data_IF_373102013335
#
_entry.id   IF_373102013335
#
_cell.length_a   1.000
_cell.length_b   1.000
_cell.length_c   1.000
_cell.angle_alpha   90.00
_cell.angle_beta   90.00
_cell.angle_gamma   90.00
#
_symmetry.space_group_name_H-M   'P 1'
#
loop_
_entity.id
_entity.type
_entity.pdbx_description
1 polymer ?
#
# COMPACT_ATOMS: atom_id res chain seq x y z
N UNK A 1 -49.51 -4.97 -30.01
CA UNK A 1 -49.35 -6.17 -29.20
C UNK A 1 -48.37 -7.15 -29.27
N UNK A 2 -48.07 -7.89 -30.41
CA UNK A 2 -47.04 -8.17 -30.76
C UNK A 2 -45.54 -7.73 -30.99
N UNK A 3 -44.91 -6.27 -31.16
CA UNK A 3 -44.34 -5.20 -30.60
C UNK A 3 -43.51 -5.68 -29.37
N UNK A 4 -44.69 -5.19 -28.31
CA UNK A 4 -44.36 -5.15 -27.06
C UNK A 4 -43.68 -6.08 -26.24
N UNK A 5 -44.85 -7.88 -26.99
CA UNK A 5 -43.84 -8.77 -26.69
C UNK A 5 -42.43 -9.24 -27.37
N UNK A 6 -42.02 -8.67 -28.24
CA UNK A 6 -40.60 -8.98 -28.95
C UNK A 6 -39.95 -8.36 -27.98
N UNK A 7 -40.34 -6.40 -28.02
CA UNK A 7 -39.30 -5.80 -27.04
C UNK A 7 -39.20 -6.35 -25.72
N UNK A 8 -39.99 -7.37 -24.95
CA UNK A 8 -39.80 -7.77 -23.38
C UNK A 8 -39.13 -8.95 -23.54
N UNK A 9 -39.20 -9.89 -24.66
CA UNK A 9 -37.79 -11.13 -25.05
C UNK A 9 -36.63 -10.57 -25.37
N UNK A 10 -36.88 -9.40 -25.92
CA UNK A 10 -35.10 -8.95 -26.05
C UNK A 10 -34.65 -8.25 -24.81
N UNK A 11 -35.30 -7.88 -23.55
CA UNK A 11 -35.16 -7.02 -22.77
C UNK A 11 -34.27 -8.59 -21.62
N UNK A 12 -35.33 -9.37 -21.97
CA UNK A 12 -34.96 -10.72 -20.58
C UNK A 12 -33.64 -11.33 -21.46
N UNK A 13 -33.57 -11.62 -22.87
CA UNK A 13 -32.70 -12.16 -23.14
C UNK A 13 -31.15 -11.37 -22.92
N UNK A 14 -31.37 -10.30 -23.10
CA UNK A 14 -30.01 -8.91 -22.75
C UNK A 14 -29.46 -9.20 -20.97
N UNK A 15 -31.18 -8.97 -20.48
CA UNK A 15 -30.84 -9.59 -18.78
C UNK A 15 -29.78 -10.63 -18.37
N UNK A 16 -30.48 -11.87 -19.27
CA UNK A 16 -29.98 -13.31 -18.96
C UNK A 16 -28.47 -12.97 -19.06
N UNK A 17 -28.05 -12.44 -20.36
CA UNK A 17 -26.66 -12.29 -21.15
C UNK A 17 -25.86 -11.75 -20.28
N UNK A 18 -26.00 -10.38 -19.50
CA UNK A 18 -25.18 -9.72 -18.32
C UNK A 18 -25.24 -10.64 -17.29
N UNK A 19 -25.66 -11.15 -16.88
CA UNK A 19 -26.01 -12.29 -15.58
C UNK A 19 -25.09 -13.01 -16.05
N UNK A 20 -24.84 -14.14 -17.17
CA UNK A 20 -24.25 -14.73 -17.19
C UNK A 20 -22.97 -14.47 -17.50
N UNK A 21 -22.45 -13.23 -18.19
CA UNK A 21 -21.23 -12.47 -18.41
C UNK A 21 -20.56 -12.14 -16.96
N UNK A 22 -21.56 -11.21 -16.00
CA UNK A 22 -21.40 -11.00 -14.35
C UNK A 22 -20.98 -12.46 -14.06
N UNK A 23 -21.74 -13.59 -14.25
CA UNK A 23 -21.29 -14.66 -13.02
C UNK A 23 -19.98 -15.69 -13.57
N UNK A 24 -19.54 -15.45 -15.55
CA UNK A 24 -18.29 -15.53 -16.02
C UNK A 24 -17.38 -15.01 -15.18
N UNK A 25 -17.40 -13.63 -15.17
CA UNK A 25 -15.88 -12.59 -14.71
C UNK A 25 -15.76 -13.08 -12.96
N UNK A 26 -17.24 -12.84 -12.34
CA UNK A 26 -16.99 -13.33 -10.84
C UNK A 26 -15.99 -14.41 -10.89
N UNK A 27 -16.51 -15.64 -11.45
CA UNK A 27 -16.26 -16.79 -11.52
C UNK A 27 -14.54 -17.05 -11.64
N UNK A 28 -14.31 -16.20 -12.73
CA UNK A 28 -12.59 -15.90 -13.54
C UNK A 28 -11.73 -15.37 -12.22
N UNK A 29 -12.11 -14.06 -11.46
CA UNK A 29 -11.97 -13.39 -10.81
C UNK A 29 -11.41 -14.40 -9.52
N UNK A 30 -12.71 -14.86 -9.01
CA UNK A 30 -12.60 -16.31 -8.17
C UNK A 30 -11.18 -17.11 -8.07
N UNK A 31 -11.15 -17.45 -9.46
CA UNK A 31 -9.88 -18.36 -10.14
C UNK A 31 -8.57 -17.85 -10.00
N UNK A 32 -8.43 -16.96 -10.61
CA UNK A 32 -7.16 -16.09 -10.34
C UNK A 32 -6.51 -15.14 -8.82
N UNK A 33 -7.68 -15.19 -8.14
CA UNK A 33 -7.82 -14.98 -6.41
C UNK A 33 -6.57 -16.30 -5.94
N UNK A 34 -7.73 -17.23 -5.81
CA UNK A 34 -6.61 -18.16 -5.56
C UNK A 34 -5.70 -19.00 -6.11
N UNK A 35 -5.21 -18.86 -7.68
CA UNK A 35 -4.06 -18.79 -7.79
C UNK A 35 -3.00 -18.32 -6.99
N UNK A 36 -3.68 -16.59 -7.00
CA UNK A 36 -2.35 -15.77 -6.80
C UNK A 36 -2.09 -16.12 -5.08
N UNK A 37 -3.11 -16.61 -3.98
CA UNK A 37 -2.93 -17.09 -2.52
C UNK A 37 -2.18 -18.36 -2.97
N UNK A 38 -2.56 -19.02 -3.47
CA UNK A 38 -1.97 -20.80 -4.03
C UNK A 38 0.05 -20.20 -4.18
N UNK A 39 0.12 -19.70 -5.26
CA UNK A 39 1.33 -19.29 -5.50
C UNK A 39 2.18 -18.47 -4.82
N UNK A 40 1.94 -17.30 -3.56
CA UNK A 40 2.23 -16.36 -3.05
C UNK A 40 1.03 -17.07 -1.41
N UNK A 41 1.21 -17.63 -0.71
CA UNK A 41 1.59 -17.88 0.31
C UNK A 41 1.60 -17.01 1.33
N UNK A 42 0.66 -16.79 2.93
CA UNK A 42 1.77 -15.43 3.43
C UNK A 42 2.96 -16.12 4.23
N UNK A 43 4.11 -15.44 4.70
CA UNK A 43 5.38 -15.43 4.88
C UNK A 43 5.45 -15.33 6.40
N UNK A 44 4.72 -14.90 7.43
CA UNK A 44 4.47 -14.46 8.05
C UNK A 44 3.27 -15.23 9.24
N UNK A 45 3.08 -14.22 10.19
CA UNK A 45 1.53 -14.87 11.45
C UNK A 45 0.74 -13.86 11.21
N UNK A 46 -0.48 -13.91 11.67
CA UNK A 46 -1.50 -13.24 12.05
C UNK A 46 -1.74 -12.86 13.02
N UNK A 47 -1.63 -11.55 13.25
CA UNK A 47 -2.17 -10.92 14.95
C UNK A 47 -3.62 -10.47 14.77
N UNK A 48 -3.98 -10.62 15.99
CA UNK A 48 -5.67 -9.79 16.09
C UNK A 48 -5.60 -8.91 16.80
N UNK A 49 -5.34 -6.96 16.06
CA UNK A 49 -5.24 -6.31 16.90
C UNK A 49 -6.73 -5.59 16.55
N UNK A 50 -6.88 -5.09 18.16
CA UNK A 50 -8.80 -5.01 17.86
C UNK A 50 -9.49 -5.96 17.94
N UNK A 51 -10.32 -5.91 16.64
CA UNK A 51 -11.27 -6.44 15.77
C UNK A 51 -10.85 -6.92 14.19
N UNK A 52 -9.43 -6.82 13.92
CA UNK A 52 -9.09 -7.38 12.70
C UNK A 52 -7.76 -7.90 12.96
N UNK A 53 -7.22 -8.70 11.87
CA UNK A 53 -6.40 -9.50 11.73
C UNK A 53 -4.97 -8.69 10.83
N UNK A 54 -4.02 -8.84 11.32
CA UNK A 54 -3.11 -7.87 10.71
C UNK A 54 -2.14 -8.98 10.18
N UNK A 55 -1.66 -9.30 9.47
CA UNK A 55 -0.49 -9.90 9.00
C UNK A 55 0.69 -9.47 9.10
N UNK A 56 2.13 -10.01 9.59
CA UNK A 56 3.22 -9.73 9.88
C UNK A 56 4.42 -10.44 9.86
N UNK A 57 5.35 -9.90 8.88
CA UNK A 57 6.59 -10.67 8.97
C UNK A 57 7.59 -10.59 9.69
N UNK A 58 8.51 -11.71 10.71
CA UNK A 58 9.54 -11.01 12.15
C UNK A 58 10.70 -11.33 11.09
N UNK A 59 11.78 -10.42 10.50
CA UNK A 59 12.99 -11.00 10.51
C UNK A 59 14.41 -10.17 10.97
N UNK A 60 15.45 -10.94 11.04
CA UNK A 60 16.36 -10.27 11.71
C UNK A 60 17.04 -10.30 13.02
N UNK A 61 17.36 -10.12 13.77
CA UNK A 61 17.41 -10.29 15.25
C UNK A 61 16.42 -10.55 15.74
N UNK A 62 16.89 -11.66 17.05
CA UNK A 62 15.91 -11.55 18.02
C UNK A 62 15.38 -10.17 18.73
N UNK A 63 13.99 -10.94 19.21
CA UNK A 63 13.39 -10.12 20.19
C UNK A 63 14.35 -9.02 21.43
N UNK A 64 14.80 -8.04 21.62
CA UNK A 64 15.38 -7.67 22.83
C UNK A 64 17.04 -7.66 22.61
N UNK A 65 17.35 -8.39 21.09
CA UNK A 65 19.09 -8.18 20.99
C UNK A 65 19.24 -6.69 19.94
N UNK A 66 18.14 -5.92 19.33
CA UNK A 66 18.70 -4.70 18.52
C UNK A 66 17.21 -4.33 18.60
N UNK A 67 17.76 -2.85 17.89
CA UNK A 67 16.39 -2.19 17.92
C UNK A 67 14.96 -2.48 17.13
N UNK A 68 13.90 -2.26 17.29
CA UNK A 68 13.04 -3.00 16.75
C UNK A 68 12.54 -1.45 15.33
N UNK A 69 12.66 -2.16 14.73
CA UNK A 69 12.33 -1.71 13.07
C UNK A 69 10.61 -1.62 12.83
N UNK A 70 9.83 -1.69 12.19
CA UNK A 70 8.58 -1.61 11.09
C UNK A 70 9.07 -0.67 10.28
N UNK A 71 8.31 -1.69 9.02
CA UNK A 71 8.56 -1.59 8.02
C UNK A 71 7.09 -1.75 7.24
N UNK A 72 6.33 -0.50 6.63
CA UNK A 72 5.21 -0.18 6.23
C UNK A 72 5.31 -0.29 4.40
N UNK A 73 4.83 -0.88 4.02
CA UNK A 73 4.76 -1.18 2.39
C UNK A 73 4.37 0.68 1.92
N UNK A 74 4.27 0.69 0.30
CA UNK A 74 3.67 1.47 -0.55
C UNK A 74 2.16 1.67 -0.93
N UNK A 75 1.74 1.85 -1.85
CA UNK A 75 0.60 1.44 -2.37
C UNK A 75 0.16 0.13 -3.28
N UNK A 76 -0.36 -0.38 -3.25
CA UNK A 76 -0.76 -1.79 -4.19
C UNK A 76 0.38 -3.03 -3.88
N UNK A 77 1.29 -2.30 -2.58
CA UNK A 77 2.37 -3.44 -2.40
C UNK A 77 1.64 -4.49 -1.15
N UNK A 78 2.83 -5.18 -0.53
CA UNK A 78 2.43 -6.18 0.79
C UNK A 78 3.93 -6.48 1.70
N UNK A 79 3.58 -7.58 2.45
CA UNK A 79 4.86 -7.44 3.20
C UNK A 79 6.06 -7.85 2.20
N UNK A 80 5.59 -8.73 0.84
CA UNK A 80 6.62 -8.77 -0.11
C UNK A 80 7.63 -7.89 -0.81
N UNK A 81 7.20 -6.40 -0.79
CA UNK A 81 8.02 -5.51 -1.35
C UNK A 81 9.33 -5.22 -0.46
N UNK A 82 8.41 -5.31 0.87
CA UNK A 82 9.87 -5.33 1.83
C UNK A 82 10.73 -6.31 1.82
N UNK A 83 10.44 -7.78 1.75
CA UNK A 83 11.05 -8.94 1.65
C UNK A 83 11.86 -9.05 1.02
N UNK A 84 11.80 -8.41 -0.35
CA UNK A 84 12.67 -8.70 -1.08
C UNK A 84 14.08 -8.07 -1.37
N UNK A 85 14.31 -7.10 -1.12
CA UNK A 85 15.73 -6.84 -0.35
C UNK A 85 15.97 -5.88 0.88
N UNK A 86 14.79 -5.05 1.09
CA UNK A 86 15.03 -4.33 2.35
C UNK A 86 15.62 -4.48 3.50
N UNK A 87 14.54 -5.58 3.63
CA UNK A 87 14.44 -6.09 5.01
C UNK A 87 15.75 -7.31 5.30
N UNK A 88 15.93 -7.96 4.27
CA UNK A 88 17.25 -8.58 4.31
C UNK A 88 18.80 -7.75 4.35
N UNK A 89 18.54 -6.64 3.92
CA UNK A 89 19.86 -5.95 4.29
C UNK A 89 19.96 -5.04 5.22
N UNK A 90 18.95 -5.22 5.96
CA UNK A 90 18.84 -4.40 7.58
C UNK A 90 18.73 -5.74 8.53
N UNK A 91 18.56 -6.96 8.36
CA UNK A 91 18.52 -7.75 9.22
C UNK A 91 19.47 -7.96 10.42
N UNK A 92 20.74 -7.72 9.82
CA UNK A 92 21.82 -8.08 10.78
C UNK A 92 21.80 -6.99 12.01
N UNK A 93 21.33 -5.71 11.63
CA UNK A 93 21.70 -4.69 12.79
C UNK A 93 20.23 -4.48 13.11
N UNK A 94 19.02 -4.93 12.73
CA UNK A 94 17.79 -4.84 13.48
C UNK A 94 16.30 -5.86 13.16
N UNK A 95 15.97 -6.05 14.51
CA UNK A 95 14.58 -6.81 14.93
C UNK A 95 13.80 -6.23 13.84
N UNK A 96 13.24 -7.00 12.64
CA UNK A 96 12.31 -6.12 11.56
C UNK A 96 10.86 -6.70 12.25
N UNK A 97 9.94 -6.15 11.87
CA UNK A 97 8.64 -6.49 11.92
C UNK A 97 7.74 -5.47 10.77
N UNK A 98 7.32 -6.71 9.85
CA UNK A 98 6.82 -6.40 8.11
C UNK A 98 5.87 -5.93 8.55
N UNK A 99 4.54 -5.31 8.24
CA UNK A 99 3.00 -5.46 7.96
C UNK A 99 2.29 -5.36 6.72
N UNK A 100 1.54 -6.10 6.73
CA UNK A 100 0.78 -5.71 5.34
C UNK A 100 -0.37 -4.96 5.72
N UNK A 101 -0.65 -3.95 5.00
CA UNK A 101 -1.22 -2.51 5.63
C UNK A 101 -2.91 -2.85 5.64
N UNK A 102 -3.61 -2.61 6.16
CA UNK A 102 -5.36 -2.81 6.18
C UNK A 102 -6.14 -2.97 4.81
N UNK A 103 -6.08 -4.21 4.22
CA UNK A 103 -6.96 -4.51 3.24
C UNK A 103 -5.84 -4.60 2.24
N UNK A 104 -4.79 -4.82 1.98
CA UNK A 104 -3.40 -5.45 1.93
C UNK A 104 -2.75 -6.57 2.04
N UNK A 105 -2.17 -7.28 1.28
CA UNK A 105 -1.78 -8.64 1.73
C UNK A 105 -2.55 -9.79 2.21
N UNK A 106 -2.27 -9.64 3.03
CA UNK A 106 -2.87 -10.93 4.04
C UNK A 106 -4.42 -10.00 5.90
N UNK A 107 -3.83 -8.67 5.40
CA UNK A 107 -4.36 -7.73 6.58
C UNK A 107 -5.93 -7.79 6.24
N UNK A 108 -6.77 -7.90 7.39
CA UNK A 108 -8.48 -7.53 7.02
C UNK A 108 -8.07 -5.97 6.64
N UNK A 109 -9.53 -5.71 5.79
CA UNK A 109 -9.95 -4.12 5.79
C UNK A 109 -10.78 -3.78 7.23
N UNK A 110 -9.96 -2.31 7.64
CA UNK A 110 -10.66 -1.51 8.84
C UNK A 110 -12.84 -1.26 8.29
N UNK A 111 -12.86 -1.08 7.22
CA UNK A 111 -13.86 -0.31 7.04
C UNK A 111 -14.20 -0.21 5.74
N UNK A 112 -15.01 -0.65 4.97
CA UNK A 112 -16.02 -0.23 3.75
C UNK A 112 -15.54 1.00 2.55
N UNK A 113 -15.27 2.08 3.44
CA UNK A 113 -14.86 3.53 3.03
C UNK A 113 -13.23 3.78 2.74
N UNK A 114 -12.25 2.59 3.23
CA UNK A 114 -10.77 3.08 3.17
C UNK A 114 -10.51 3.39 4.28
N UNK A 115 -9.58 2.37 4.76
CA UNK A 115 -8.99 2.79 6.02
C UNK A 115 -7.65 4.20 5.47
N UNK A 116 -8.11 5.14 6.70
CA UNK A 116 -7.63 6.69 6.90
C UNK A 116 -5.83 6.18 7.59
N UNK A 117 -5.25 6.91 7.06
CA UNK A 117 -3.67 6.85 7.16
C UNK A 117 -3.53 7.08 8.62
N UNK A 118 -4.44 7.74 9.69
CA UNK A 118 -4.77 7.41 10.79
C UNK A 118 -5.00 6.20 11.44
N UNK A 119 -6.34 5.75 11.20
CA UNK A 119 -6.31 4.75 11.40
C UNK A 119 -5.82 3.54 11.35
N UNK A 120 -4.75 3.52 9.72
CA UNK A 120 -3.48 2.64 9.60
C UNK A 120 -2.55 2.54 10.45
N UNK A 121 -2.11 3.51 10.70
CA UNK A 121 -0.77 3.79 11.91
C UNK A 121 -1.48 3.72 13.04
N UNK A 122 -2.62 3.46 14.18
CA UNK A 122 -3.48 3.10 15.16
C UNK A 122 -3.59 1.72 15.05
N UNK A 123 -3.81 0.87 14.10
CA UNK A 123 -4.27 -0.41 14.03
C UNK A 123 -2.41 -0.76 14.20
N UNK A 124 -1.68 -0.10 13.27
CA UNK A 124 -0.21 -1.13 13.45
C UNK A 124 0.65 -0.88 14.59
N UNK A 125 0.26 0.36 14.87
CA UNK A 125 1.29 0.27 16.37
C UNK A 125 0.68 -0.37 17.34
N UNK A 126 -0.73 -1.09 16.89
CA UNK A 126 -1.32 -1.93 18.30
C UNK A 126 -0.66 -3.08 18.15
N UNK A 127 -0.53 -3.68 17.05
CA UNK A 127 0.03 -5.01 16.39
C UNK A 127 1.30 -5.18 16.65
N UNK A 128 2.35 -4.07 16.50
CA UNK A 128 3.57 -3.78 16.98
C UNK A 128 4.04 -4.22 18.59
N UNK A 129 2.79 -3.49 19.36
CA UNK A 129 3.40 -3.28 20.73
C UNK A 129 2.58 -4.82 21.08
N UNK A 130 1.88 -5.44 20.34
CA UNK A 130 1.47 -6.82 21.00
C UNK A 130 2.54 -7.67 20.23
N UNK A 131 3.64 -7.36 19.55
CA UNK A 131 4.76 -7.90 19.26
C UNK A 131 5.96 -7.67 20.42
N UNK A 132 5.78 -6.60 21.25
CA UNK A 132 6.84 -6.66 22.23
C UNK A 132 7.77 -4.98 21.16
N UNK A 133 7.36 -4.36 20.24
CA UNK A 133 7.98 -3.18 19.76
C UNK A 133 7.13 -1.93 20.83
N UNK A 134 7.37 -1.33 21.77
CA UNK A 134 6.36 -0.40 21.82
C UNK A 134 6.68 1.04 21.62
N UNK A 135 8.16 1.07 20.89
CA UNK A 135 8.65 2.25 21.08
C UNK A 135 9.44 1.82 19.20
N UNK A 136 9.10 1.36 18.71
CA UNK A 136 10.12 1.25 17.39
C UNK A 136 10.72 2.33 15.98
N UNK A 137 11.69 2.58 15.57
CA UNK A 137 11.98 3.17 14.40
C UNK A 137 10.61 2.75 13.62
N UNK A 138 10.07 3.41 12.96
CA UNK A 138 8.62 3.34 11.70
C UNK A 138 9.13 3.67 10.42
N UNK A 139 9.42 3.17 9.04
CA UNK A 139 10.25 3.14 8.01
C UNK A 139 9.01 2.96 7.24
N UNK A 140 8.27 4.14 6.66
CA UNK A 140 7.44 3.87 5.37
C UNK A 140 7.56 4.28 4.30
N UNK A 141 7.70 3.83 3.14
CA UNK A 141 7.64 4.33 2.16
C UNK A 141 6.43 4.18 0.79
N UNK A 142 6.76 5.13 -0.21
CA UNK A 142 5.50 5.93 -0.44
C UNK A 142 4.21 6.03 0.16
N UNK A 143 2.84 5.40 -0.09
CA UNK A 143 1.74 5.85 0.69
C UNK A 143 2.49 5.41 2.20
N UNK A 144 3.08 4.48 2.20
CA UNK A 144 3.26 3.77 3.83
C UNK A 144 4.10 5.09 4.47
N UNK A 145 4.99 5.99 3.78
CA UNK A 145 5.36 7.23 4.33
C UNK A 145 4.43 8.11 5.14
N UNK A 146 3.00 8.31 4.26
CA UNK A 146 2.12 8.61 4.92
C UNK A 146 1.56 8.19 6.48
N UNK A 147 1.55 7.34 6.27
CA UNK A 147 1.06 6.69 7.22
C UNK A 147 1.99 6.17 8.66
N UNK A 148 3.10 6.78 8.51
CA UNK A 148 4.72 6.52 9.35
C UNK A 148 4.25 7.99 9.93
N UNK A 149 4.17 8.99 9.42
CA UNK A 149 3.95 10.27 9.43
C UNK A 149 2.32 10.42 10.27
N UNK A 150 1.58 9.91 10.19
CA UNK A 150 0.30 9.69 10.86
C UNK A 150 0.75 9.30 12.67
N UNK A 151 1.93 8.04 12.41
CA UNK A 151 1.85 7.54 13.01
C UNK A 151 2.59 8.66 14.25
N UNK A 152 3.75 9.06 14.00
CA UNK A 152 4.82 9.86 14.42
C UNK A 152 3.94 11.35 14.77
N UNK A 153 2.94 11.50 14.59
CA UNK A 153 2.47 12.96 14.86
C UNK A 153 1.39 12.60 16.18
N UNK A 154 0.42 11.41 15.73
CA UNK A 154 -0.66 10.70 16.50
C UNK A 154 -0.69 9.98 18.01
N UNK A 155 0.88 9.79 17.66
CA UNK A 155 1.49 8.35 18.78
C UNK A 155 2.53 8.56 18.74
N UNK A 156 3.46 10.20 19.48
CA UNK A 156 4.54 10.33 19.43
C UNK A 156 5.55 9.26 20.42
N UNK A 157 4.75 8.70 21.54
CA UNK A 157 5.22 8.38 22.58
C UNK A 157 5.33 6.80 21.99
N UNK A 158 4.96 6.38 21.39
CA UNK A 158 5.37 5.56 20.78
C UNK A 158 6.25 4.63 19.45
N UNK A 159 6.70 5.60 19.27
CA UNK A 159 8.11 5.85 18.12
C UNK A 159 9.30 6.61 18.87
N UNK A 160 10.58 5.68 17.90
CA UNK A 160 11.74 6.13 18.18
C UNK A 160 12.21 6.98 17.55
N UNK A 161 12.19 6.76 16.60
CA UNK A 161 12.70 7.22 15.06
C UNK A 161 12.10 7.32 13.47
N UNK A 162 11.52 8.14 12.69
CA UNK A 162 10.48 8.01 11.81
C UNK A 162 11.70 8.19 10.32
N UNK A 163 11.42 6.97 9.62
CA UNK A 163 12.01 7.03 8.41
C UNK A 163 11.37 6.99 7.06
N UNK A 164 11.33 7.82 6.12
CA UNK A 164 10.21 8.31 5.15
C UNK A 164 11.01 8.01 3.99
N UNK A 165 11.02 6.80 3.15
CA UNK A 165 11.56 6.15 1.95
C UNK A 165 10.05 6.47 0.70
N UNK A 166 10.79 7.55 -0.37
CA UNK A 166 10.31 8.31 -1.50
C UNK A 166 8.25 8.53 -0.47
N UNK A 167 8.63 8.96 0.41
CA UNK A 167 7.21 9.14 1.00
C UNK A 167 6.33 10.48 0.60
N UNK A 168 4.91 10.01 1.01
CA UNK A 168 4.15 10.80 0.34
C UNK A 168 3.40 11.78 1.70
N UNK A 169 3.79 12.82 1.78
CA UNK A 169 3.96 14.24 2.93
C UNK A 169 3.00 15.18 2.44
N UNK A 170 3.20 15.76 1.73
CA UNK A 170 2.41 17.29 1.35
C UNK A 170 1.32 16.98 0.51
N UNK A 171 0.16 17.74 0.30
CA UNK A 171 -0.52 17.84 -0.53
C UNK A 171 -0.17 18.21 -1.68
N UNK A 172 -1.09 17.84 -2.92
CA UNK A 172 -0.54 17.95 -4.36
C UNK A 172 -1.65 18.38 -5.24
N UNK A 173 -1.27 18.85 -6.67
CA UNK A 173 -2.44 19.41 -7.70
C UNK A 173 -2.85 18.35 -8.51
N UNK A 174 -2.14 17.40 -9.04
CA UNK A 174 -2.36 16.64 -9.89
C UNK A 174 -3.95 15.97 -9.05
N UNK A 175 -4.81 15.84 -10.18
CA UNK A 175 -5.87 15.42 -9.75
C UNK A 175 -5.64 13.67 -9.83
N UNK A 176 -6.54 12.55 -9.39
CA UNK A 176 -6.91 11.27 -8.42
C UNK A 176 -6.55 10.71 -10.29
N UNK A 177 -5.89 9.57 -10.26
CA UNK A 177 -5.65 8.89 -11.43
C UNK A 177 -6.79 8.39 -12.03
N UNK A 178 -7.41 8.22 -13.43
CA UNK A 178 -8.84 7.91 -14.07
C UNK A 178 -8.86 6.16 -13.31
N UNK A 179 -8.31 5.52 -13.53
CA UNK A 179 -8.05 3.82 -12.66
C UNK A 179 -9.19 3.92 -11.22
N UNK A 180 -7.93 5.11 -10.26
CA UNK A 180 -8.11 5.48 -9.21
C UNK A 180 -9.71 5.65 -8.93
N UNK A 181 -10.16 6.57 -9.44
CA UNK A 181 -11.31 7.53 -9.62
C UNK A 181 -12.76 6.38 -10.23
N UNK A 182 -12.85 5.68 -10.67
CA UNK A 182 -13.30 4.83 -11.76
C UNK A 182 -13.62 3.56 -10.18
N UNK A 183 -12.39 3.12 -10.06
CA UNK A 183 -12.34 1.81 -9.00
C UNK A 183 -12.45 2.15 -7.16
N UNK A 184 -12.46 3.13 -7.12
CA UNK A 184 -13.16 3.87 -5.89
C UNK A 184 -14.27 3.76 -6.08
N UNK A 185 -15.30 4.47 -6.86
CA UNK A 185 -16.49 4.61 -7.15
C UNK A 185 -17.57 3.90 -6.62
N UNK A 186 -18.89 4.02 -5.72
CA UNK A 186 -19.52 2.50 -6.01
C UNK A 186 -20.19 1.92 -6.73
N UNK A 187 -19.84 2.97 -8.01
CA UNK A 187 -20.71 1.36 -9.61
C UNK A 187 -19.43 0.55 -9.81
N UNK A 188 -17.96 1.31 -10.33
CA UNK A 188 -16.54 0.86 -10.77
C UNK A 188 -16.20 -0.24 -9.65
N UNK A 189 -16.14 0.07 -8.66
CA UNK A 189 -15.71 -0.93 -7.60
C UNK A 189 -16.52 -1.98 -7.86
N UNK A 190 -18.01 -2.25 -8.10
CA UNK A 190 -19.16 -3.41 -8.22
C UNK A 190 -18.75 -4.25 -9.67
N UNK A 191 -18.12 -3.13 -10.33
CA UNK A 191 -17.84 -3.35 -11.79
C UNK A 191 -16.62 -3.99 -12.43
N UNK A 192 -16.05 -2.72 -12.49
CA UNK A 192 -14.62 -2.63 -13.12
C UNK A 192 -13.43 -3.16 -11.65
N UNK A 193 -13.53 -3.56 -10.58
CA UNK A 193 -12.88 -4.46 -9.89
C UNK A 193 -13.24 -5.70 -10.41
N UNK A 194 -14.32 -6.44 -10.00
CA UNK A 194 -14.26 -7.81 -11.11
C UNK A 194 -13.62 -8.14 -12.09
N UNK A 195 -13.75 -6.94 -13.27
CA UNK A 195 -13.55 -7.02 -14.78
C UNK A 195 -11.45 -7.25 -14.48
N UNK A 196 -11.17 -6.22 -14.07
CA UNK A 196 -9.70 -5.79 -13.58
C UNK A 196 -9.21 -7.14 -13.00
N UNK A 197 -9.64 -7.96 -12.11
CA UNK A 197 -9.07 -9.03 -11.54
C UNK A 197 -9.37 -10.49 -12.20
N UNK A 198 -10.15 -10.36 -13.46
CA UNK A 198 -10.56 -11.77 -13.85
C UNK A 198 -9.71 -11.67 -14.83
N UNK A 199 -9.04 -10.25 -15.75
CA UNK A 199 -8.87 -10.29 -17.18
C UNK A 199 -7.79 -8.87 -17.53
N UNK A 200 -6.97 -8.43 -16.53
CA UNK A 200 -5.91 -7.47 -16.74
C UNK A 200 -4.67 -8.30 -17.01
N UNK A 201 -4.70 -8.32 -18.16
CA UNK A 201 -3.68 -9.13 -18.78
C UNK A 201 -1.89 -8.51 -18.16
N UNK A 202 -0.98 -10.00 -18.36
CA UNK A 202 0.34 -9.83 -17.36
C UNK A 202 0.85 -8.81 -17.81
N UNK A 203 0.88 -8.29 -19.65
CA UNK A 203 1.84 -7.21 -20.36
C UNK A 203 1.50 -5.79 -19.43
N UNK A 204 0.24 -5.82 -18.66
CA UNK A 204 -0.10 -4.52 -18.49
C UNK A 204 0.28 -4.39 -16.88
N UNK A 205 0.30 -5.33 -16.24
CA UNK A 205 0.95 -5.70 -15.02
C UNK A 205 2.86 -5.14 -14.96
N UNK A 206 3.04 -5.94 -15.84
CA UNK A 206 4.84 -6.18 -16.09
C UNK A 206 5.00 -4.36 -16.70
N UNK A 207 3.84 -3.82 -17.43
CA UNK A 207 4.07 -2.57 -17.63
C UNK A 207 4.40 -1.54 -15.97
N UNK A 208 2.89 -1.71 -15.30
CA UNK A 208 3.02 -0.99 -14.24
C UNK A 208 4.13 -1.04 -13.50
N UNK A 209 5.00 -2.07 -13.12
CA UNK A 209 5.93 -2.68 -11.96
C UNK A 209 7.34 -1.73 -13.08
N UNK A 210 7.27 -1.79 -14.61
CA UNK A 210 8.20 -0.76 -15.23
C UNK A 210 8.20 0.68 -14.70
N UNK A 211 6.74 1.33 -14.87
CA UNK A 211 6.42 2.78 -14.53
C UNK A 211 7.00 2.76 -12.94
N UNK A 212 6.59 2.03 -11.86
CA UNK A 212 6.71 2.39 -10.63
C UNK A 212 8.25 2.42 -10.62
N UNK A 213 9.19 1.63 -11.19
CA UNK A 213 11.13 1.38 -11.01
C UNK A 213 11.49 2.40 -11.74
N UNK A 214 11.13 2.98 -12.32
CA UNK A 214 11.53 3.98 -14.09
C UNK A 214 12.49 5.14 -12.60
N UNK A 215 13.44 5.47 -13.32
CA UNK A 215 13.92 4.99 -14.91
C UNK A 215 14.80 3.80 -14.22
N UNK A 216 14.77 3.32 -13.02
CA UNK A 216 15.62 1.76 -13.17
C UNK A 216 15.07 0.62 -13.56
N UNK A 217 15.59 -0.50 -14.20
CA UNK A 217 14.92 -1.34 -14.29
C UNK A 217 14.22 -1.96 -12.94
N UNK A 218 13.55 -2.82 -13.25
CA UNK A 218 12.93 -3.62 -12.85
C UNK A 218 13.88 -5.29 -11.53
N UNK A 219 14.43 -5.08 -10.80
CA UNK A 219 15.37 -6.05 -10.25
C UNK A 219 14.61 -7.51 -10.79
N UNK A 220 15.58 -8.16 -11.21
CA UNK A 220 15.65 -9.83 -11.48
C UNK A 220 14.94 -10.29 -10.61
N UNK A 221 14.04 -11.20 -10.74
CA UNK A 221 13.45 -12.01 -9.70
C UNK A 221 12.14 -11.16 -8.74
N UNK A 222 12.07 -9.82 -8.94
CA UNK A 222 11.00 -9.15 -8.28
C UNK A 222 9.85 -9.55 -8.42
N UNK A 223 9.09 -9.49 -9.33
CA UNK A 223 7.73 -9.55 -9.92
C UNK A 223 7.43 -11.52 -9.56
N UNK A 224 8.17 -11.70 -9.34
CA UNK A 224 8.36 -13.65 -8.67
C UNK A 224 7.98 -13.43 -6.67
N UNK A 225 8.77 -12.92 -6.80
CA UNK A 225 8.29 -12.54 -5.50
C UNK A 225 7.44 -11.69 -4.66
N UNK A 226 7.78 -10.45 -5.60
CA UNK A 226 6.33 -9.76 -4.98
C UNK A 226 4.89 -10.33 -5.20
N UNK A 227 4.43 -10.96 -6.19
CA UNK A 227 3.40 -11.39 -6.63
C UNK A 227 1.71 -10.75 -6.64
N UNK A 228 1.77 -10.08 -8.02
CA UNK A 228 1.10 -8.97 -7.89
C UNK A 228 -0.28 -9.20 -8.34
N UNK A 229 -0.09 -10.86 -8.30
CA UNK A 229 -1.64 -11.14 -8.63
C UNK A 229 -2.36 -10.83 -7.42
N UNK A 230 -1.42 -10.95 -6.29
CA UNK A 230 -2.19 -10.37 -4.39
C UNK A 230 -3.11 -9.07 -4.67
N UNK A 231 -1.97 -8.28 -5.53
CA UNK A 231 -2.61 -6.91 -5.04
C UNK A 231 -3.34 -6.73 -6.34
N UNK A 232 -3.96 -7.61 -7.19
CA UNK A 232 -4.92 -7.55 -8.09
C UNK A 232 -6.38 -8.43 -7.54
N UNK A 233 -6.30 -8.67 -6.48
CA UNK A 233 -7.22 -9.39 -5.64
C UNK A 233 -8.71 -8.51 -5.91
N UNK A 234 -9.90 -8.66 -5.93
CA UNK A 234 -10.92 -7.50 -5.45
C UNK A 234 -10.99 -6.67 -4.25
N UNK A 235 -10.36 -7.92 -3.32
CA UNK A 235 -10.52 -7.20 -1.92
C UNK A 235 -9.22 -5.67 -2.22
N UNK A 236 -7.94 -6.35 -2.28
CA UNK A 236 -6.61 -5.59 -2.14
C UNK A 236 -6.77 -4.47 -3.31
N UNK A 237 -7.63 -4.41 -3.93
CA UNK A 237 -8.09 -3.26 -5.54
C UNK A 237 -8.87 -2.54 -4.82
N UNK A 238 -10.14 -2.81 -4.09
CA UNK A 238 -11.15 -1.67 -3.44
C UNK A 238 -10.66 -1.11 -2.37
N UNK A 239 -9.84 -1.80 -1.71
CA UNK A 239 -9.14 -1.15 -0.61
C UNK A 239 -7.97 -0.09 -0.80
N UNK A 240 -7.37 -0.06 -1.78
CA UNK A 240 -6.21 0.17 -2.41
C UNK A 240 -6.65 1.79 -3.40
N UNK A 241 -7.63 1.72 -3.69
CA UNK A 241 -8.34 2.47 -4.40
C UNK A 241 -8.94 3.68 -3.45
N UNK A 242 -9.46 3.24 -2.65
CA UNK A 242 -10.66 4.09 -1.58
C UNK A 242 -8.98 4.99 -0.27
N UNK A 243 -7.87 4.41 -0.28
CA UNK A 243 -7.31 4.69 0.77
C UNK A 243 -6.45 5.52 -0.62
N UNK A 244 -6.56 5.35 -1.75
CA UNK A 244 -5.62 6.52 -2.88
C UNK A 244 -6.49 8.10 -3.00
N UNK A 245 -7.46 6.85 -2.86
CA UNK A 245 -8.73 8.46 -3.07
C UNK A 245 -9.04 9.52 -2.06
N UNK A 246 -8.71 9.16 -0.75
CA UNK A 246 -8.76 9.60 0.35
C UNK A 246 -7.61 10.47 0.44
N UNK A 247 -6.53 9.91 0.29
CA UNK A 247 -5.11 10.36 0.40
C UNK A 247 -4.92 11.83 0.39
N UNK A 248 -4.70 12.40 -0.33
CA UNK A 248 -4.88 13.86 -0.24
C UNK A 248 -5.52 14.94 0.19
N UNK A 249 -7.12 14.56 0.87
CA UNK A 249 -7.07 15.31 2.00
C UNK A 249 -6.78 14.29 3.24
N UNK A 250 -6.71 13.65 3.82
CA UNK A 250 -5.70 12.94 4.50
C UNK A 250 -4.74 13.76 5.19
N UNK A 251 -4.21 13.79 3.65
CA UNK A 251 -2.21 14.69 4.03
C UNK A 251 -2.53 16.19 4.00
N UNK A 252 -3.28 16.71 3.72
CA UNK A 252 -3.52 18.58 3.84
C UNK A 252 -3.50 18.51 4.95
N UNK A 253 -4.69 17.56 6.28
CA UNK A 253 -5.40 17.64 7.34
C UNK A 253 -3.90 17.21 8.78
N UNK A 254 -3.01 16.62 7.74
CA UNK A 254 -2.13 15.95 8.95
C UNK A 254 -0.89 17.02 8.44
N UNK A 255 -0.24 17.64 7.41
CA UNK A 255 0.96 17.73 7.10
C UNK A 255 0.98 19.44 7.64
N UNK A 256 -0.08 20.42 7.99
CA UNK A 256 0.14 21.60 9.29
C UNK A 256 0.63 20.61 10.49
N UNK A 257 0.89 19.85 10.85
CA UNK A 257 1.42 19.36 12.49
C UNK A 257 2.55 18.56 12.34
N UNK A 258 3.36 18.70 10.94
CA UNK A 258 4.37 17.77 10.88
C UNK A 258 5.65 18.68 12.21
N UNK A 259 5.55 19.84 12.06
CA UNK A 259 6.61 20.74 13.44
C UNK A 259 6.16 20.19 14.40
N UNK A 260 4.89 19.65 15.09
CA UNK A 260 5.39 18.86 16.17
C UNK A 260 5.76 17.26 16.38
N UNK A 261 6.50 16.58 15.35
CA UNK A 261 6.94 15.59 15.42
C UNK A 261 8.40 15.87 16.54
N UNK A 262 8.28 15.03 17.50
CA UNK A 262 9.65 15.28 18.90
C UNK A 262 10.27 14.22 18.34
N UNK A 263 10.70 13.09 17.47
CA UNK A 263 11.60 11.98 17.46
C UNK A 263 12.34 12.43 16.41
N UNK A 264 13.47 11.67 16.29
CA UNK A 264 14.53 12.02 14.49
C UNK A 264 13.37 11.66 13.80
N UNK A 265 13.77 11.87 12.42
CA UNK A 265 13.32 11.92 11.70
C UNK A 265 13.98 11.62 10.12
N UNK A 266 14.32 11.02 9.34
CA UNK A 266 15.36 10.69 8.65
C UNK A 266 14.42 10.41 6.94
N UNK A 267 14.67 11.76 6.14
CA UNK A 267 13.91 11.30 4.59
C UNK A 267 15.13 11.21 3.53
N UNK A 268 14.49 9.66 2.98
CA UNK A 268 15.50 9.44 2.11
C UNK A 268 14.38 9.15 0.70
N UNK A 269 14.80 10.38 -0.70
CA UNK A 269 14.46 10.09 -1.63
C UNK A 269 15.13 10.39 -3.29
N UNK A 270 14.66 9.58 -4.14
CA UNK A 270 15.69 9.41 -5.46
C UNK A 270 15.27 10.84 -6.32
N UNK A 271 16.26 11.31 -6.66
CA UNK A 271 15.91 12.91 -7.34
C UNK A 271 15.44 12.77 -9.02
N UNK A 272 15.32 11.75 -9.51
CA UNK A 272 14.25 10.87 -10.63
C UNK A 272 12.99 10.42 -9.97
N UNK A 273 12.44 10.42 -9.33
CA UNK A 273 11.00 10.08 -8.42
C UNK A 273 9.95 11.08 -9.41
N UNK A 274 9.52 10.62 -10.24
CA UNK A 274 7.95 10.87 -11.53
C UNK A 274 6.97 10.81 -10.51
N UNK A 275 6.93 9.54 -9.76
CA UNK A 275 5.32 9.44 -8.79
C UNK A 275 5.27 10.68 -7.25
N UNK A 276 5.84 10.75 -6.86
CA UNK A 276 6.00 11.60 -5.82
C UNK A 276 7.44 12.40 -5.63
N UNK A 277 7.08 13.53 -6.00
CA UNK A 277 7.94 14.68 -5.94
C UNK A 277 8.75 14.72 -5.10
N UNK A 278 10.04 14.70 -5.11
CA UNK A 278 11.23 14.82 -3.83
C UNK A 278 10.77 16.58 -3.52
N UNK A 279 10.79 17.22 -4.67
CA UNK A 279 11.17 19.00 -4.06
C UNK A 279 9.70 19.18 -3.37
N UNK A 280 8.71 18.57 -3.06
CA UNK A 280 7.46 18.69 -2.70
C UNK A 280 7.14 17.79 -0.98
N UNK A 281 7.83 16.68 -1.36
CA UNK A 281 7.24 15.97 -0.06
C UNK A 281 8.60 15.96 0.75
N UNK A 282 9.76 15.19 0.48
CA UNK A 282 11.22 15.11 0.84
C UNK A 282 11.66 16.57 1.46
N UNK A 283 11.61 17.45 0.67
CA UNK A 283 12.36 18.84 1.00
C UNK A 283 11.32 19.73 1.54
N UNK A 284 10.20 19.40 1.70
CA UNK A 284 9.16 19.92 2.33
C UNK A 284 9.27 18.99 3.85
N UNK A 285 9.09 17.75 3.74
CA UNK A 285 9.56 17.78 5.11
C UNK A 285 11.34 17.96 6.22
N UNK A 286 12.29 17.99 5.41
CA UNK A 286 12.91 18.88 5.91
C UNK A 286 13.34 20.17 6.06
N UNK A 287 12.53 20.81 5.63
CA UNK A 287 12.06 22.76 5.85
C UNK A 287 11.12 22.40 7.47
N UNK A 288 10.08 21.49 7.16
CA UNK A 288 9.34 21.70 8.24
C UNK A 288 9.25 20.83 9.48
N UNK A 289 10.15 19.77 9.61
CA UNK A 289 10.31 18.94 11.01
C UNK A 289 11.58 19.43 11.13
N UNK A 290 11.80 19.81 12.41
CA UNK A 290 13.25 20.12 13.00
C UNK A 290 14.31 18.89 13.15
N UNK A 291 15.20 19.41 12.73
CA UNK A 291 16.46 18.75 12.85
C UNK A 291 16.41 17.40 11.93
N UNK A 292 15.24 17.07 10.71
CA UNK A 292 14.91 15.85 9.70
C UNK A 292 16.34 16.30 8.87
N UNK A 293 16.46 14.96 8.68
CA UNK A 293 17.77 14.22 8.02
C UNK A 293 17.34 14.35 6.83
N UNK A 294 18.01 15.01 5.12
CA UNK A 294 17.42 14.62 3.98
C UNK A 294 18.42 13.89 3.11
N UNK A 295 18.56 12.80 2.74
CA UNK A 295 19.21 12.03 1.70
C UNK A 295 18.93 12.17 0.45
N UNK A 296 19.09 12.72 -0.51
CA UNK A 296 18.35 12.39 -2.40
C UNK A 296 19.83 11.56 -2.42
N UNK A 297 19.07 10.67 -3.87
CA UNK A 297 19.80 9.76 -4.17
C UNK A 297 19.76 10.16 -5.57
N UNK A 298 20.81 10.54 -5.89
CA UNK A 298 20.86 10.91 -7.88
C UNK A 298 20.60 9.70 -8.60
N UNK A 299 19.39 10.69 -9.58
CA UNK A 299 18.97 9.46 -10.73
C UNK A 299 18.52 8.66 -10.01
N UNK A 300 18.12 8.12 -8.75
CA UNK A 300 16.79 6.92 -8.97
C UNK A 300 15.32 7.55 -8.57
N UNK A 301 14.36 6.34 -8.89
CA UNK A 301 13.36 6.77 -8.59
C UNK A 301 12.69 6.19 -7.58
N UNK A 302 11.59 6.49 -7.70
CA UNK A 302 10.55 5.79 -6.54
C UNK A 302 10.53 4.69 -5.59
N UNK A 303 11.59 3.72 -6.34
CA UNK A 303 12.23 2.13 -5.65
C UNK A 303 13.31 2.71 -4.90
N UNK A 304 13.49 2.83 -4.09
CA UNK A 304 15.15 3.50 -3.43
C UNK A 304 15.48 2.23 -3.20
N UNK A 305 14.25 1.51 -2.12
CA UNK A 305 14.86 0.13 -1.27
C UNK A 305 14.90 -1.05 -2.10
N UNK A 306 15.24 -0.85 -3.11
CA UNK A 306 15.36 -1.94 -4.39
C UNK A 306 16.50 -1.33 -4.77
N UNK A 307 17.74 -0.61 -4.96
CA UNK A 307 18.89 -0.14 -5.49
C UNK A 307 20.11 -0.50 -5.07
#
# INVERSE_FOLDING_TARGET
MKWIRSAAKVLVYAGLALAAAAALTNWQAGRREAAAVASHPPLGQTLVAGSHRVHVVEMGRPKGSAPDLVLIHGSSGSTRDMTFRLAPALAEDFRILIFDRPGLGYSDRINGTGATIRQQAALLRQAAAQMGADRPIVLGQSYGGAVALAWAVDHPDSISALVTVSGVAYPWTTPLDPLYRVTSSRAGSMVAVPLLTAFVPDNAVSRSLQEVFAPQAVPEGYAAHFGPGLSLRRTSLRANARQRANLLQEVTELSPRYGEIPVPVEVLHGTADDLVSPELHAQGLARNVKGAQLTLLDGIGHMPQHC
#
